data_IF_472056865203
#
_entry.id   IF_472056865203
#
_cell.length_a   1.000
_cell.length_b   1.000
_cell.length_c   1.000
_cell.angle_alpha   90.00
_cell.angle_beta   90.00
_cell.angle_gamma   90.00
#
_symmetry.space_group_name_H-M   'P 1'
#
loop_
_entity.id
_entity.type
_entity.pdbx_description
1 polymer ?
#
# COMPACT_ATOMS: atom_id res chain seq x y z
N UNK A 1 -21.09 30.65 -21.71
CA UNK A 1 -21.80 30.83 -22.45
C UNK A 1 -21.83 32.78 -22.20
N UNK A 2 -21.15 32.98 -23.34
CA UNK A 2 -20.83 34.97 -23.22
C UNK A 2 -20.87 35.62 -22.17
N UNK A 3 -20.27 37.27 -22.16
CA UNK A 3 -19.72 37.95 -23.11
C UNK A 3 -18.11 38.83 -22.29
N UNK A 4 -17.63 39.45 -23.61
CA UNK A 4 -16.46 40.40 -23.05
C UNK A 4 -17.12 41.68 -23.07
N UNK A 5 -16.63 42.15 -21.31
CA UNK A 5 -16.57 43.71 -21.64
C UNK A 5 -15.32 44.17 -20.61
N UNK A 6 -14.11 44.99 -21.77
CA UNK A 6 -13.74 46.12 -21.02
C UNK A 6 -14.02 47.00 -19.90
N UNK A 7 -13.36 46.84 -19.26
CA UNK A 7 -13.42 48.43 -18.53
C UNK A 7 -12.32 48.91 -17.48
N UNK A 8 -11.50 49.08 -18.38
CA UNK A 8 -10.08 50.36 -17.47
C UNK A 8 -11.30 50.72 -16.31
N UNK A 9 -10.73 50.69 -15.11
CA UNK A 9 -11.35 51.60 -13.93
C UNK A 9 -10.95 50.92 -12.68
N UNK A 10 -9.48 51.39 -11.92
CA UNK A 10 -9.21 51.35 -10.92
C UNK A 10 -10.44 50.29 -9.63
N UNK A 11 -9.91 49.37 -9.09
CA UNK A 11 -10.37 48.59 -7.58
C UNK A 11 -9.98 48.50 -7.20
N UNK A 12 -9.81 48.30 -5.63
CA UNK A 12 -9.77 47.93 -4.43
C UNK A 12 -8.91 47.18 -4.07
N UNK A 13 -8.09 47.06 -3.52
CA UNK A 13 -7.75 45.71 -3.10
C UNK A 13 -8.71 45.26 -1.73
N UNK A 14 -9.51 44.33 -2.24
CA UNK A 14 -10.76 44.42 -1.19
C UNK A 14 -10.48 43.17 -0.16
N UNK A 15 -10.28 43.75 0.80
CA UNK A 15 -9.86 43.39 2.13
C UNK A 15 -10.92 41.73 2.12
N UNK A 16 -10.20 40.73 1.83
CA UNK A 16 -10.83 39.12 2.04
C UNK A 16 -11.35 39.62 3.41
N UNK A 17 -12.57 38.71 3.18
CA UNK A 17 -13.32 38.84 5.02
C UNK A 17 -12.30 37.41 5.70
N UNK A 18 -12.55 37.97 6.99
CA UNK A 18 -11.90 36.87 7.62
C UNK A 18 -11.97 35.58 7.55
N UNK A 19 -11.42 34.56 6.77
CA UNK A 19 -11.53 33.27 6.81
C UNK A 19 -11.00 32.96 8.37
N UNK A 20 -12.43 32.04 9.33
CA UNK A 20 -12.91 31.79 10.18
C UNK A 20 -13.16 30.19 9.91
N UNK A 21 -12.14 28.96 10.65
CA UNK A 21 -11.64 27.82 10.43
C UNK A 21 -12.50 27.25 11.93
N UNK A 22 -13.16 26.17 11.84
CA UNK A 22 -13.59 25.74 13.61
C UNK A 22 -12.49 24.54 13.99
N UNK A 23 -12.21 24.59 14.93
CA UNK A 23 -11.17 24.00 15.45
C UNK A 23 -10.81 22.47 15.40
N UNK A 24 -10.18 21.61 15.04
CA UNK A 24 -10.35 20.22 14.89
C UNK A 24 -9.99 19.65 16.38
N UNK A 25 -9.84 20.80 17.48
CA UNK A 25 -9.83 19.61 19.00
C UNK A 25 -9.90 20.95 19.54
N UNK A 26 -10.98 21.10 20.10
CA UNK A 26 -12.00 21.85 21.49
C UNK A 26 -12.84 22.75 20.56
N UNK A 27 -13.64 23.28 21.34
CA UNK A 27 -14.60 24.44 21.24
C UNK A 27 -14.33 25.45 20.64
N UNK A 28 -14.85 25.96 19.97
CA UNK A 28 -14.52 27.73 18.78
C UNK A 28 -13.81 27.29 17.70
N UNK A 29 -13.85 28.80 17.28
CA UNK A 29 -12.92 28.95 15.94
C UNK A 29 -11.74 29.28 15.98
N UNK A 30 -11.14 29.55 14.86
CA UNK A 30 -9.87 30.03 15.14
C UNK A 30 -9.58 30.86 13.33
N UNK A 31 -9.08 31.82 13.64
CA UNK A 31 -9.06 32.96 12.41
C UNK A 31 -7.61 32.63 11.20
N UNK A 32 -7.52 32.09 10.37
CA UNK A 32 -6.53 31.91 9.33
C UNK A 32 -5.83 33.06 9.14
N UNK A 33 -4.30 33.38 9.89
CA UNK A 33 -3.75 34.55 9.46
C UNK A 33 -3.96 34.77 8.26
N UNK A 34 -3.68 36.01 7.69
CA UNK A 34 -3.76 36.98 6.07
C UNK A 34 -2.67 36.24 5.41
N UNK A 35 -1.72 35.96 5.42
CA UNK A 35 -0.29 34.88 5.07
C UNK A 35 -0.42 34.03 4.75
N UNK A 36 -1.82 33.16 5.35
CA UNK A 36 -1.66 31.49 5.23
C UNK A 36 -3.73 31.04 5.09
N UNK A 37 -4.07 32.42 4.79
CA UNK A 37 -5.47 32.46 3.40
C UNK A 37 -5.64 31.41 2.37
N UNK A 38 -4.42 31.69 1.54
CA UNK A 38 -4.02 30.96 -0.23
C UNK A 38 -3.50 29.93 0.22
N UNK A 39 -3.21 29.62 0.89
CA UNK A 39 -2.36 28.21 1.61
C UNK A 39 -0.84 28.19 0.95
N UNK A 40 0.20 28.05 0.90
CA UNK A 40 1.29 27.15 0.24
C UNK A 40 1.64 26.44 -0.72
N UNK A 41 0.48 25.47 -0.71
CA UNK A 41 0.43 24.49 -1.67
C UNK A 41 0.82 24.69 -3.10
N UNK A 42 1.34 24.13 -3.58
CA UNK A 42 2.09 24.25 -5.24
C UNK A 42 1.30 24.19 -6.43
N UNK A 43 1.09 24.66 -7.45
CA UNK A 43 -0.40 24.24 -8.27
C UNK A 43 0.44 23.04 -8.83
N UNK A 44 -0.57 22.01 -9.37
CA UNK A 44 -0.19 20.84 -9.98
C UNK A 44 0.35 21.12 -11.41
N UNK A 45 0.01 22.42 -12.16
CA UNK A 45 0.28 23.07 -13.34
C UNK A 45 2.10 23.37 -13.50
N UNK A 46 2.83 23.34 -12.59
CA UNK A 46 4.18 22.93 -12.17
C UNK A 46 4.07 21.99 -12.30
N UNK A 47 3.48 20.53 -12.74
CA UNK A 47 4.08 19.41 -12.70
C UNK A 47 3.85 18.90 -13.83
N UNK A 48 4.82 18.83 -14.94
CA UNK A 48 4.06 18.49 -16.46
C UNK A 48 4.31 16.75 -16.03
N UNK A 49 2.44 16.27 -16.26
CA UNK A 49 2.17 14.92 -16.36
C UNK A 49 2.36 14.24 -17.31
N UNK A 50 3.18 13.30 -17.15
CA UNK A 50 3.56 12.17 -18.48
C UNK A 50 3.35 11.27 -19.16
N UNK A 51 2.78 10.00 -18.00
CA UNK A 51 2.14 9.16 -18.37
C UNK A 51 1.25 8.50 -17.35
N UNK A 52 0.19 8.06 -17.38
CA UNK A 52 -0.48 7.26 -16.40
C UNK A 52 -0.11 5.88 -16.28
N UNK A 53 0.46 6.24 -14.84
CA UNK A 53 1.09 4.59 -14.42
C UNK A 53 0.54 3.71 -13.31
N UNK A 54 -0.86 4.26 -12.74
CA UNK A 54 -1.57 3.14 -11.85
C UNK A 54 -2.85 3.93 -11.57
N UNK A 55 -4.13 2.74 -11.67
CA UNK A 55 -5.22 3.27 -11.40
C UNK A 55 -6.09 2.12 -10.30
N UNK A 56 -6.39 2.70 -9.07
CA UNK A 56 -6.20 1.90 -7.99
C UNK A 56 -7.86 2.36 -6.81
N UNK A 57 -8.09 1.76 -5.86
CA UNK A 57 -9.46 1.94 -5.17
C UNK A 57 -9.27 3.20 -4.89
N UNK A 58 -7.96 4.29 -4.34
CA UNK A 58 -7.60 5.09 -3.77
C UNK A 58 -7.64 6.42 -4.23
N UNK A 59 -7.53 6.10 -6.26
CA UNK A 59 -7.37 7.41 -7.01
C UNK A 59 -6.11 7.02 -8.42
N UNK A 60 -6.14 7.93 -9.24
CA UNK A 60 -5.64 7.95 -10.25
C UNK A 60 -3.62 8.12 -10.13
N UNK A 61 -2.94 7.46 -10.62
CA UNK A 61 -1.01 7.83 -10.36
C UNK A 61 -1.13 7.99 -11.94
N UNK A 62 -0.20 9.47 -11.88
CA UNK A 62 0.58 9.55 -13.01
C UNK A 62 1.78 9.92 -12.73
N UNK A 63 2.86 9.42 -13.52
CA UNK A 63 4.15 9.71 -13.55
C UNK A 63 4.26 11.26 -14.39
N UNK A 64 4.97 12.23 -13.54
CA UNK A 64 4.76 13.79 -14.00
C UNK A 64 6.82 14.13 -13.49
N UNK A 65 7.46 15.01 -14.01
CA UNK A 65 8.35 15.97 -14.34
C UNK A 65 7.90 17.05 -13.15
N UNK A 66 8.75 17.50 -11.96
CA UNK A 66 7.83 18.90 -11.44
C UNK A 66 9.06 20.07 -11.96
N UNK A 67 8.30 20.71 -12.89
CA UNK A 67 8.95 21.85 -13.38
C UNK A 67 10.46 22.89 -13.47
N UNK A 68 10.53 22.88 -11.55
CA UNK A 68 11.44 23.50 -10.85
C UNK A 68 12.67 22.59 -10.86
N UNK A 69 12.44 21.59 -10.27
CA UNK A 69 13.57 20.45 -10.44
C UNK A 69 13.82 19.75 -10.98
N UNK A 70 13.41 19.48 -11.96
CA UNK A 70 13.56 18.88 -12.90
C UNK A 70 13.32 17.36 -12.62
N UNK A 71 12.85 17.21 -11.30
CA UNK A 71 13.02 15.54 -10.90
C UNK A 71 11.90 14.93 -11.28
N UNK A 72 11.69 13.72 -11.41
CA UNK A 72 10.46 12.90 -11.54
C UNK A 72 9.84 12.47 -10.81
N UNK A 73 8.45 12.41 -10.52
CA UNK A 73 7.63 12.25 -9.31
C UNK A 73 6.40 11.53 -9.66
N UNK A 74 5.71 11.00 -9.08
CA UNK A 74 4.36 10.10 -9.13
C UNK A 74 3.34 10.98 -8.27
N UNK A 75 2.37 11.29 -9.42
CA UNK A 75 1.20 12.14 -8.85
C UNK A 75 -0.17 11.28 -8.50
N UNK A 76 -0.26 11.11 -7.25
CA UNK A 76 -1.59 10.36 -6.97
C UNK A 76 -2.94 11.65 -6.65
N UNK A 77 -3.72 11.46 -7.96
CA UNK A 77 -5.04 12.44 -7.53
C UNK A 77 -6.34 11.70 -6.50
N UNK A 78 -6.05 12.34 -5.41
CA UNK A 78 -7.17 11.98 -4.30
C UNK A 78 -8.34 11.97 -4.79
N UNK A 79 -9.30 10.98 -4.33
CA UNK A 79 -10.53 10.76 -4.94
C UNK A 79 -11.51 11.45 -3.64
N UNK A 80 -12.53 12.78 -4.62
CA UNK A 80 -13.48 13.31 -3.82
C UNK A 80 -14.27 12.29 -3.75
N UNK A 81 -15.08 11.36 -3.01
CA UNK A 81 -16.43 10.36 -3.82
C UNK A 81 -17.52 11.46 -3.41
N UNK A 82 -18.17 12.16 -3.84
CA UNK A 82 -19.58 12.84 -3.35
C UNK A 82 -19.95 13.56 -2.58
N UNK A 83 -18.63 13.92 -1.83
CA UNK A 83 -19.06 14.70 -0.45
C UNK A 83 -19.18 16.48 -0.72
N UNK A 84 -20.25 16.41 -0.28
CA UNK A 84 -20.77 17.57 -0.51
C UNK A 84 -20.38 19.03 0.29
N UNK A 85 -18.93 18.43 1.64
CA UNK A 85 -17.80 18.86 2.66
C UNK A 85 -16.46 18.85 2.24
N UNK A 86 -16.60 18.50 0.58
CA UNK A 86 -15.16 19.02 0.40
C UNK A 86 -14.04 16.96 0.41
N UNK A 87 -12.95 17.81 1.43
CA UNK A 87 -11.91 16.62 1.51
C UNK A 87 -12.64 15.48 2.21
N UNK A 88 -12.45 14.27 2.77
CA UNK A 88 -12.99 13.21 3.66
C UNK A 88 -11.72 13.55 4.57
N UNK A 89 -12.31 13.43 5.82
CA UNK A 89 -11.97 13.42 7.57
C UNK A 89 -10.85 12.99 7.20
N UNK A 90 -10.54 11.44 6.21
CA UNK A 90 -10.14 10.13 6.65
C UNK A 90 -8.30 10.22 5.58
N UNK A 91 -8.75 11.40 4.58
CA UNK A 91 -7.55 11.62 4.05
C UNK A 91 -6.68 12.69 4.39
N UNK A 92 -7.38 13.53 5.43
CA UNK A 92 -6.83 14.47 5.57
C UNK A 92 -5.63 14.03 6.89
N UNK A 93 -6.41 12.96 7.50
CA UNK A 93 -5.47 11.82 8.55
C UNK A 93 -4.19 11.20 8.08
N UNK A 94 -4.55 10.60 6.54
CA UNK A 94 -3.68 10.10 5.70
C UNK A 94 -2.51 11.11 5.16
N UNK A 95 -2.93 12.13 4.62
CA UNK A 95 -1.72 13.20 4.38
C UNK A 95 -1.07 13.62 5.70
N UNK A 96 -1.53 13.87 6.74
CA UNK A 96 -0.56 14.64 7.69
C UNK A 96 0.21 13.11 8.51
N UNK A 97 -0.21 11.79 7.94
CA UNK A 97 0.38 11.03 8.48
C UNK A 97 1.84 10.77 7.83
N UNK A 98 1.39 11.19 6.38
CA UNK A 98 2.63 10.41 5.28
C UNK A 98 3.42 11.47 5.34
N UNK A 99 3.16 13.16 5.51
CA UNK A 99 3.87 13.96 5.67
C UNK A 99 4.99 13.80 6.80
N UNK A 100 4.69 13.02 8.10
CA UNK A 100 5.35 12.51 8.80
C UNK A 100 6.36 11.58 8.93
N UNK A 101 6.28 10.88 7.93
CA UNK A 101 7.07 9.42 7.74
C UNK A 101 7.95 9.80 6.82
N UNK A 102 9.47 9.28 7.16
CA UNK A 102 11.24 9.59 6.64
C UNK A 102 11.54 8.09 6.84
N UNK A 103 11.19 7.25 5.87
CA UNK A 103 12.63 6.01 5.93
C UNK A 103 12.76 5.89 4.59
N UNK A 104 14.20 5.04 4.49
CA UNK A 104 14.53 4.89 3.12
C UNK A 104 13.49 3.61 2.60
N UNK A 105 12.57 2.73 2.94
CA UNK A 105 12.11 1.65 3.01
C UNK A 105 10.22 2.06 2.86
N UNK A 106 9.98 3.77 2.72
CA UNK A 106 8.59 4.06 2.71
C UNK A 106 8.59 5.41 1.85
N UNK A 107 7.43 4.71 0.83
CA UNK A 107 7.49 5.67 -0.13
C UNK A 107 6.93 7.52 0.71
N UNK A 108 7.90 8.41 0.08
CA UNK A 108 8.39 9.66 0.59
C UNK A 108 7.00 10.42 0.08
N UNK A 109 6.03 10.94 0.82
CA UNK A 109 4.92 12.19 0.29
C UNK A 109 6.08 13.60 0.60
N UNK A 110 5.71 14.28 -0.71
CA UNK A 110 7.11 15.47 -0.24
C UNK A 110 6.47 16.58 -0.32
N UNK A 111 5.17 16.18 -1.09
CA UNK A 111 4.04 17.95 -0.96
C UNK A 111 2.89 17.45 -1.11
N UNK A 112 1.55 18.46 -1.19
CA UNK A 112 0.46 18.05 -1.66
C UNK A 112 0.02 19.76 -2.72
N UNK A 113 -0.21 19.03 -3.62
CA UNK A 113 -0.36 20.37 -4.48
C UNK A 113 -2.08 19.92 -5.11
N UNK A 114 -2.19 21.47 -5.64
CA UNK A 114 -3.63 21.93 -5.97
C UNK A 114 -4.05 22.78 -7.63
N UNK A 115 -5.02 21.83 -7.83
CA UNK A 115 -5.39 22.56 -9.20
C UNK A 115 -6.68 23.81 -8.86
N UNK A 116 -6.80 23.71 -10.12
CA UNK A 116 -8.24 25.06 -10.02
C UNK A 116 -9.37 24.93 -9.29
N UNK A 117 -9.57 23.80 -9.19
CA UNK A 117 -10.66 23.24 -8.84
C UNK A 117 -10.87 22.19 -7.28
N UNK A 118 -11.73 22.79 -6.50
CA UNK A 118 -11.80 22.22 -5.08
C UNK A 118 -11.50 20.59 -4.90
N UNK A 119 -11.62 19.54 -6.10
CA UNK A 119 -11.79 18.69 -6.33
C UNK A 119 -9.75 18.12 -7.12
N UNK A 120 -9.55 18.93 -7.38
CA UNK A 120 -7.89 18.80 -7.40
C UNK A 120 -7.12 18.60 -6.79
N UNK A 121 -6.87 18.30 -6.07
CA UNK A 121 -5.95 17.63 -4.82
C UNK A 121 -4.75 16.59 -5.30
N UNK A 122 -4.01 16.71 -5.27
CA UNK A 122 -2.81 15.60 -5.99
C UNK A 122 -1.68 15.37 -4.88
N UNK A 123 -1.23 14.29 -4.43
CA UNK A 123 -0.11 14.01 -3.41
C UNK A 123 1.52 13.85 -4.63
N UNK A 124 2.11 14.65 -4.05
CA UNK A 124 3.90 14.48 -4.59
C UNK A 124 4.34 13.34 -4.42
N UNK A 125 4.77 12.24 -5.02
CA UNK A 125 5.28 10.94 -4.13
C UNK A 125 6.45 10.81 -4.82
N UNK A 126 7.46 10.19 -4.27
CA UNK A 126 8.76 9.38 -4.68
C UNK A 126 8.62 8.62 -5.72
N UNK A 127 8.67 8.97 -7.07
CA UNK A 127 8.63 7.95 -8.04
C UNK A 127 9.44 6.63 -7.72
N UNK A 128 8.73 5.26 -8.29
CA UNK A 128 9.34 4.19 -8.43
C UNK A 128 9.12 3.77 -9.49
N UNK A 129 10.01 2.76 -10.10
CA UNK A 129 10.07 1.95 -11.30
C UNK A 129 9.09 1.78 -11.59
N UNK A 130 8.64 0.36 -10.64
CA UNK A 130 7.64 -0.99 -11.03
C UNK A 130 7.20 -1.25 -9.61
N UNK A 131 6.14 -1.75 -9.37
CA UNK A 131 5.75 -2.45 -8.07
C UNK A 131 5.97 -4.02 -8.32
N UNK A 132 6.18 -4.76 -7.02
CA UNK A 132 6.93 -6.30 -7.08
C UNK A 132 5.61 -7.34 -8.28
N UNK A 133 3.81 -6.87 -7.47
CA UNK A 133 3.25 -7.68 -8.36
C UNK A 133 3.39 -7.36 -10.41
N UNK A 134 3.76 -6.60 -10.51
CA UNK A 134 4.10 -6.21 -11.99
C UNK A 134 5.22 -6.99 -12.56
N UNK A 135 6.42 -6.76 -11.75
CA UNK A 135 7.51 -7.50 -11.92
C UNK A 135 7.49 -9.03 -11.71
N UNK A 136 6.83 -9.44 -10.58
CA UNK A 136 5.99 -11.48 -10.38
C UNK A 136 5.56 -11.52 -12.08
N UNK A 137 4.67 -10.66 -12.55
CA UNK A 137 4.12 -10.93 -13.49
C UNK A 137 4.49 -11.58 -15.02
N UNK A 138 5.65 -10.59 -15.20
CA UNK A 138 6.84 -10.41 -15.74
C UNK A 138 7.78 -10.76 -15.95
N UNK A 139 8.66 -11.43 -15.35
CA UNK A 139 9.75 -11.87 -15.25
C UNK A 139 9.80 -13.11 -15.70
N UNK A 140 11.38 -13.45 -16.69
CA UNK A 140 11.03 -14.54 -17.18
C UNK A 140 11.34 -15.88 -15.99
N UNK A 141 12.61 -15.65 -15.14
CA UNK A 141 12.92 -16.10 -13.82
C UNK A 141 12.83 -15.32 -12.85
N UNK A 142 12.30 -16.78 -11.71
CA UNK A 142 11.70 -15.83 -10.40
C UNK A 142 13.29 -15.44 -9.58
N UNK A 143 12.97 -15.03 -8.48
CA UNK A 143 13.79 -13.80 -7.88
C UNK A 143 14.83 -15.06 -6.99
N UNK A 144 15.98 -14.81 -7.22
CA UNK A 144 16.91 -16.29 -6.24
C UNK A 144 16.89 -15.56 -4.90
N UNK A 145 16.79 -16.44 -3.55
CA UNK A 145 16.75 -16.89 -2.75
C UNK A 145 17.36 -15.32 -2.06
N UNK A 146 18.50 -15.25 -2.57
CA UNK A 146 19.29 -13.88 -2.25
C UNK A 146 18.70 -12.82 -1.96
N UNK A 147 17.96 -12.41 -3.39
CA UNK A 147 17.29 -11.16 -3.60
C UNK A 147 16.22 -11.28 -2.92
N UNK A 148 15.30 -12.25 -2.41
CA UNK A 148 14.14 -12.57 -1.65
C UNK A 148 14.30 -11.84 -0.45
N UNK A 149 16.05 -12.40 0.06
CA UNK A 149 15.94 -12.09 1.37
C UNK A 149 16.41 -10.43 1.87
N UNK A 150 16.80 -9.94 0.49
CA UNK A 150 17.36 -9.02 0.25
C UNK A 150 15.79 -7.37 -0.02
N UNK A 151 14.99 -8.32 -0.93
CA UNK A 151 14.04 -7.87 -0.70
C UNK A 151 12.57 -7.63 0.99
N UNK A 152 12.88 -8.74 1.37
CA UNK A 152 12.28 -8.92 2.89
C UNK A 152 12.37 -8.19 3.90
N UNK A 153 13.92 -8.07 3.59
CA UNK A 153 14.57 -7.30 4.64
C UNK A 153 14.43 -6.03 4.98
N UNK A 154 14.27 -5.25 3.35
CA UNK A 154 13.69 -3.97 3.20
C UNK A 154 12.31 -3.52 3.61
N UNK A 155 11.56 -4.85 3.59
CA UNK A 155 10.50 -4.48 3.97
C UNK A 155 9.57 -4.64 5.93
N UNK A 156 10.92 -5.39 6.21
CA UNK A 156 10.87 -6.10 7.42
C UNK A 156 11.29 -4.33 8.09
N UNK A 157 12.58 -3.95 7.64
CA UNK A 157 12.69 -2.43 8.46
C UNK A 157 11.64 -1.18 7.88
N UNK A 158 10.78 -1.05 6.99
CA UNK A 158 9.55 -0.41 7.04
C UNK A 158 8.87 -0.49 7.54
N UNK A 159 8.78 -2.03 7.72
CA UNK A 159 7.50 -2.31 8.86
C UNK A 159 7.63 -2.05 10.03
N UNK A 160 9.09 -2.31 10.30
CA UNK A 160 9.63 -1.52 12.09
C UNK A 160 9.18 -0.40 12.46
N UNK A 161 9.92 0.36 11.50
CA UNK A 161 10.13 1.78 11.89
C UNK A 161 8.38 2.34 11.64
N UNK A 162 7.25 1.77 10.97
CA UNK A 162 6.23 2.19 11.25
C UNK A 162 5.39 1.70 12.65
N UNK A 163 5.58 0.62 12.70
CA UNK A 163 4.95 -0.11 14.40
C UNK A 163 5.70 0.52 15.34
N UNK A 164 7.11 0.65 15.13
CA UNK A 164 7.19 1.80 16.20
C UNK A 164 6.95 3.04 16.37
N UNK A 165 6.35 3.89 14.97
CA UNK A 165 5.81 5.49 14.62
C UNK A 165 4.05 5.06 15.28
N UNK A 166 3.72 3.91 16.05
CA UNK A 166 2.25 3.18 16.58
C UNK A 166 1.67 3.80 14.78
N UNK A 167 1.69 3.06 13.57
CA UNK A 167 1.23 2.71 12.77
C UNK A 167 1.02 1.51 12.25
N UNK A 168 -0.42 1.22 11.47
CA UNK A 168 -0.05 -0.04 10.56
C UNK A 168 -0.67 -0.34 9.58
N UNK A 169 -0.32 -0.96 9.21
CA UNK A 169 -0.21 -0.68 7.01
C UNK A 169 -2.16 -1.45 6.81
N UNK A 170 -2.12 -2.23 6.95
CA UNK A 170 -3.62 -3.02 7.15
C UNK A 170 -3.85 -3.17 5.53
N UNK A 171 -3.26 -2.79 4.28
CA UNK A 171 -2.93 -3.67 3.34
C UNK A 171 -1.91 -3.75 2.27
N UNK A 172 -0.91 -4.62 3.14
CA UNK A 172 0.34 -4.97 2.76
C UNK A 172 0.38 -5.97 1.57
N UNK A 173 0.44 -6.03 0.73
CA UNK A 173 0.64 -6.96 -0.54
C UNK A 173 1.92 -7.19 -2.01
N UNK A 174 2.12 -7.76 -2.29
CA UNK A 174 3.18 -7.23 -3.20
C UNK A 174 2.96 -6.19 -4.17
N UNK A 175 1.38 -5.86 -4.45
CA UNK A 175 1.35 -4.59 -5.61
C UNK A 175 1.41 -3.31 -4.61
N UNK A 176 1.76 -3.63 -3.02
CA UNK A 176 2.08 -1.51 -2.36
C UNK A 176 3.38 -1.66 -2.09
N UNK A 177 4.27 -2.63 -3.10
CA UNK A 177 5.72 -2.85 -2.42
C UNK A 177 5.99 -1.84 -3.49
N UNK A 178 7.03 -1.25 -4.05
CA UNK A 178 7.55 -0.80 -5.13
C UNK A 178 9.01 -0.71 -4.91
N UNK A 179 9.47 -0.83 -5.98
CA UNK A 179 11.14 -0.91 -6.59
C UNK A 179 11.28 0.21 -7.26
N UNK A 180 12.76 0.47 -6.74
CA UNK A 180 13.69 1.40 -7.07
C UNK A 180 14.72 1.45 -8.55
N UNK A 181 14.49 1.30 -9.68
CA UNK A 181 15.99 0.80 -10.45
C UNK A 181 16.99 0.52 -9.91
N UNK A 182 17.87 0.92 -8.38
CA UNK A 182 18.45 1.03 -8.17
C UNK A 182 18.13 -0.25 -6.86
N UNK A 183 16.75 -0.70 -6.81
CA UNK A 183 16.82 -2.53 -6.16
C UNK A 183 16.16 -2.04 -4.73
N UNK A 184 16.29 -0.53 -4.75
CA UNK A 184 15.58 -0.33 -2.94
C UNK A 184 14.15 -0.04 -3.23
N UNK A 185 13.30 -0.95 -1.93
CA UNK A 185 11.87 -1.48 -1.76
C UNK A 185 11.41 -0.37 -0.57
N UNK A 186 10.41 -0.16 -1.55
CA UNK A 186 9.49 1.31 -0.84
C UNK A 186 8.00 0.45 -0.94
N UNK A 187 7.38 0.04 0.90
CA UNK A 187 6.04 0.24 1.11
C UNK A 187 5.52 1.53 0.51
N UNK A 188 4.53 1.28 -0.17
CA UNK A 188 3.28 2.34 -0.97
C UNK A 188 2.03 1.83 -0.16
N UNK A 189 1.02 2.97 -0.37
CA UNK A 189 -0.36 3.12 -0.19
C UNK A 189 -0.51 2.82 0.99
N UNK A 190 -0.83 3.84 1.60
CA UNK A 190 -1.38 4.36 3.33
C UNK A 190 -2.45 4.17 2.91
N UNK A 191 -3.97 4.61 2.35
CA UNK A 191 -5.21 4.40 2.16
C UNK A 191 -5.98 3.61 3.13
N UNK A 192 -5.35 2.80 4.14
CA UNK A 192 -6.06 2.20 5.13
C UNK A 192 -5.06 2.49 6.00
N UNK A 193 -4.26 3.20 6.06
CA UNK A 193 -2.93 3.18 7.37
C UNK A 193 -3.65 3.29 8.26
N UNK A 194 -3.37 2.97 9.58
CA UNK A 194 -3.98 3.82 11.27
C UNK A 194 -3.04 3.87 12.02
N UNK A 195 -3.04 5.06 12.66
CA UNK A 195 -2.51 5.03 14.56
C UNK A 195 -3.21 3.92 15.18
N UNK A 196 -2.32 3.37 15.97
CA UNK A 196 -2.93 2.29 16.87
C UNK A 196 -2.88 3.09 18.05
N UNK A 197 -4.14 3.25 19.12
CA UNK A 197 -3.66 3.90 20.38
C UNK A 197 -3.65 3.04 21.83
N UNK A 198 -3.35 3.12 22.88
CA UNK A 198 -3.71 2.50 23.86
C UNK A 198 -5.06 3.35 24.62
N UNK A 199 -6.02 2.82 24.74
CA UNK A 199 -6.37 1.17 25.02
C UNK A 199 -6.59 1.07 23.03
N UNK A 200 -6.55 -0.52 22.91
CA UNK A 200 -6.57 -0.55 21.22
C UNK A 200 -8.33 -0.17 21.21
N UNK A 201 -8.68 0.30 20.14
CA UNK A 201 -10.09 0.82 19.55
C UNK A 201 -10.72 0.05 18.52
N UNK A 202 -12.17 -0.62 19.04
CA UNK A 202 -12.82 -0.98 17.87
C UNK A 202 -12.25 -0.79 16.70
N UNK A 203 -11.66 -1.34 15.41
CA UNK A 203 -11.71 -0.61 13.59
C UNK A 203 -12.65 -1.27 13.01
N UNK A 204 -13.47 -0.55 12.04
CA UNK A 204 -14.30 -0.66 10.96
C UNK A 204 -13.47 -2.20 9.73
N UNK A 205 -13.44 -2.97 9.15
CA UNK A 205 -13.22 -3.82 8.47
C UNK A 205 -13.36 -3.18 7.36
N UNK A 206 -12.36 -3.21 6.49
CA UNK A 206 -12.84 -2.17 4.92
C UNK A 206 -12.68 -3.37 4.28
N UNK A 207 -13.14 -3.87 3.18
CA UNK A 207 -13.28 -4.79 2.84
C UNK A 207 -11.67 -4.95 1.56
N UNK A 208 -10.65 -5.37 1.48
CA UNK A 208 -9.31 -5.46 0.48
C UNK A 208 -9.17 -7.05 -0.06
N UNK A 209 -7.97 -6.94 -0.61
CA UNK A 209 -7.71 -8.12 -1.12
C UNK A 209 -7.28 -9.43 -0.30
N UNK A 210 -8.36 -10.12 -0.13
CA UNK A 210 -8.28 -11.57 0.67
C UNK A 210 -7.47 -12.09 0.87
N UNK A 211 -6.06 -12.40 -0.28
CA UNK A 211 -4.98 -13.34 0.00
C UNK A 211 -4.31 -13.22 0.58
N UNK A 212 -3.65 -11.78 1.46
CA UNK A 212 -2.77 -11.31 2.61
C UNK A 212 -3.43 -11.28 4.30
N UNK A 213 -5.08 -11.36 4.19
CA UNK A 213 -5.86 -11.33 5.24
C UNK A 213 -5.35 -12.37 6.32
N UNK A 214 -5.22 -12.14 7.55
CA UNK A 214 -4.70 -12.76 9.00
C UNK A 214 -6.10 -13.11 9.22
N UNK A 215 -5.88 -14.40 9.61
CA UNK A 215 -7.26 -15.27 10.50
C UNK A 215 -8.02 -14.61 11.16
N UNK A 216 -7.36 -13.66 12.08
CA UNK A 216 -7.98 -12.63 13.43
C UNK A 216 -9.14 -11.54 12.94
N UNK A 217 -8.83 -11.54 11.54
CA UNK A 217 -9.83 -10.52 11.06
C UNK A 217 -10.90 -11.32 10.22
N UNK A 218 -10.61 -12.27 9.40
CA UNK A 218 -11.44 -13.51 8.72
C UNK A 218 -12.57 -13.93 10.17
N UNK A 219 -11.81 -14.06 11.30
CA UNK A 219 -12.81 -14.73 12.34
C UNK A 219 -13.53 -13.54 13.19
N UNK A 220 -13.05 -12.57 12.59
CA UNK A 220 -14.30 -11.40 12.99
C UNK A 220 -13.66 -10.54 14.22
N UNK A 221 -12.14 -10.49 14.51
CA UNK A 221 -11.97 -9.48 15.65
C UNK A 221 -11.68 -7.79 15.05
N UNK A 222 -12.02 -7.42 16.17
CA UNK A 222 -12.25 -6.08 15.58
C UNK A 222 -10.86 -5.53 16.00
N UNK A 223 -9.92 -5.92 16.93
CA UNK A 223 -8.98 -5.57 17.31
C UNK A 223 -7.73 -5.82 16.12
N UNK A 224 -7.36 -4.77 15.51
CA UNK A 224 -6.57 -4.64 14.81
C UNK A 224 -5.08 -4.01 15.13
N UNK A 225 -4.33 -5.14 15.28
CA UNK A 225 -2.58 -4.89 15.51
C UNK A 225 -1.63 -4.96 15.05
N UNK A 226 -0.11 -4.44 14.88
CA UNK A 226 0.69 -4.82 14.08
C UNK A 226 1.16 -6.48 13.39
N UNK A 227 0.21 -7.29 14.05
CA UNK A 227 0.39 -8.51 13.59
C UNK A 227 -0.34 -9.07 12.57
N UNK A 228 -1.18 -8.15 12.56
CA UNK A 228 -2.22 -8.71 10.44
C UNK A 228 -0.92 -7.88 9.71
N UNK A 229 -0.27 -7.13 9.29
CA UNK A 229 1.16 -6.80 8.89
C UNK A 229 1.87 -7.67 8.41
N UNK A 230 2.03 -8.11 9.82
CA UNK A 230 3.34 -9.15 10.19
C UNK A 230 2.85 -10.92 9.21
N UNK A 231 1.26 -10.99 9.50
CA UNK A 231 0.75 -11.89 8.55
C UNK A 231 0.90 -11.70 6.89
N UNK A 232 0.70 -10.42 6.71
CA UNK A 232 0.67 -10.35 5.53
C UNK A 232 2.48 -10.41 4.65
N UNK A 233 3.21 -10.13 5.58
CA UNK A 233 4.79 -10.24 5.32
C UNK A 233 5.03 -11.69 5.21
N UNK A 234 4.63 -12.62 5.70
CA UNK A 234 4.69 -14.46 5.92
C UNK A 234 3.66 -14.71 4.29
N UNK A 235 2.71 -14.19 3.91
CA UNK A 235 1.80 -14.45 2.54
C UNK A 235 3.06 -13.62 1.58
N UNK A 236 3.92 -12.49 1.56
CA UNK A 236 4.54 -11.92 0.63
C UNK A 236 5.77 -12.94 0.15
N UNK A 237 6.27 -13.20 1.75
CA UNK A 237 7.99 -13.62 2.16
C UNK A 237 7.61 -15.23 1.19
N UNK A 238 6.00 -16.05 1.27
CA UNK A 238 6.29 -17.08 0.89
C UNK A 238 5.56 -17.31 -1.08
N UNK A 239 5.19 -15.91 -1.28
CA UNK A 239 4.79 -15.54 -2.42
C UNK A 239 5.83 -15.41 -3.07
N UNK A 240 6.92 -14.42 -2.81
CA UNK A 240 8.35 -14.28 -3.89
C UNK A 240 9.19 -15.55 -3.90
N UNK A 241 9.22 -16.59 -2.53
CA UNK A 241 10.31 -17.76 -2.39
C UNK A 241 9.07 -19.00 -4.12
N UNK A 242 7.62 -18.96 -3.61
CA UNK A 242 7.05 -19.71 -4.63
C UNK A 242 6.58 -19.49 -6.12
N UNK A 243 7.00 -18.23 -6.29
CA UNK A 243 6.54 -17.20 -7.50
C UNK A 243 5.00 -17.42 -7.90
N UNK A 244 4.17 -17.01 -6.91
CA UNK A 244 2.90 -17.26 -6.84
C UNK A 244 2.19 -17.17 -5.98
N UNK A 245 1.19 -16.31 -5.55
CA UNK A 245 0.27 -16.62 -4.15
C UNK A 245 0.09 -17.15 -3.68
N UNK A 246 0.40 -17.11 -2.36
CA UNK A 246 0.34 -18.15 -1.33
C UNK A 246 -1.07 -19.37 -1.16
N UNK A 247 -1.74 -17.56 -0.86
CA UNK A 247 -3.16 -18.59 -0.32
C UNK A 247 -4.29 -17.20 -1.16
N UNK A 248 -4.81 -17.92 -2.61
CA UNK A 248 -5.51 -17.05 -3.09
C UNK A 248 -7.07 -17.50 -3.23
N UNK A 249 -7.37 -17.37 -1.94
CA UNK A 249 -9.16 -17.48 -1.87
C UNK A 249 -9.68 -16.40 -2.32
N UNK A 250 -10.70 -17.43 -3.14
CA UNK A 250 -11.89 -16.45 -3.53
C UNK A 250 -13.28 -15.66 -2.98
N UNK A 251 -13.07 -16.37 -1.53
CA UNK A 251 -14.50 -16.04 -0.58
C UNK A 251 -13.56 -15.92 0.49
N UNK A 252 -14.15 -15.24 2.06
CA UNK A 252 -13.62 -15.42 2.97
C UNK A 252 -13.21 -17.14 3.69
N UNK A 253 -14.45 -17.55 3.28
CA UNK A 253 -15.07 -19.24 3.51
C UNK A 253 -13.35 -20.02 3.05
N UNK A 254 -13.32 -19.91 1.66
CA UNK A 254 -12.10 -20.18 1.12
C UNK A 254 -10.90 -19.92 1.04
N UNK A 255 -10.68 -18.72 1.81
CA UNK A 255 -9.24 -18.14 2.58
C UNK A 255 -9.10 -19.03 3.99
N UNK A 256 -10.24 -18.81 4.57
CA UNK A 256 -9.93 -19.48 5.72
C UNK A 256 -9.23 -21.55 5.28
N UNK A 257 -10.20 -22.17 4.43
CA UNK A 257 -10.10 -23.13 4.15
C UNK A 257 -8.30 -23.73 3.43
N UNK A 258 -7.85 -22.11 2.67
CA UNK A 258 -6.45 -22.57 2.57
C UNK A 258 -5.75 -22.51 3.59
N UNK A 259 -6.10 -21.75 4.14
CA UNK A 259 -4.72 -21.26 5.79
C UNK A 259 -5.23 -22.40 7.03
N UNK A 260 -6.36 -23.59 6.72
CA UNK A 260 -6.33 -24.44 7.95
C UNK A 260 -5.66 -25.75 6.69
N UNK A 261 -5.23 -25.53 4.90
CA UNK A 261 -4.92 -26.64 4.69
C UNK A 261 -3.66 -26.65 5.07
N UNK A 262 -3.24 -25.07 5.23
CA UNK A 262 -1.67 -24.59 4.88
C UNK A 262 -0.91 -24.90 6.39
N UNK A 263 -1.55 -24.59 7.21
CA UNK A 263 -0.94 -25.14 8.85
C UNK A 263 -1.20 -25.69 9.77
N UNK A 264 -2.71 -26.45 9.34
CA UNK A 264 -3.46 -27.03 10.51
C UNK A 264 -4.94 -26.88 11.36
N UNK A 265 -5.76 -27.17 11.63
CA UNK A 265 -6.85 -26.97 11.98
C UNK A 265 -6.63 -25.99 13.15
N UNK A 266 -6.59 -24.60 13.46
CA UNK A 266 -6.30 -24.13 14.98
C UNK A 266 -7.50 -24.63 16.19
N UNK A 267 -7.00 -24.66 17.50
CA UNK A 267 -7.46 -25.07 18.59
C UNK A 267 -7.12 -24.36 19.73
N UNK A 268 -7.77 -25.01 20.97
CA UNK A 268 -7.48 -23.99 21.87
C UNK A 268 -6.04 -24.05 22.68
N UNK A 269 -5.03 -25.53 22.16
CA UNK A 269 -3.92 -25.41 22.51
C UNK A 269 -2.98 -24.53 21.35
N UNK A 270 -3.32 -24.23 20.16
CA UNK A 270 -2.56 -23.35 19.37
C UNK A 270 -3.26 -21.62 19.73
N UNK A 271 -3.77 -21.82 19.26
CA UNK A 271 -4.89 -20.51 19.94
C UNK A 271 -5.86 -20.37 21.16
N UNK A 272 -5.75 -20.14 22.27
CA UNK A 272 -6.04 -19.96 22.96
C UNK A 272 -6.97 -18.86 23.22
N UNK A 273 -8.13 -19.06 23.26
CA UNK A 273 -9.84 -18.38 23.23
C UNK A 273 -9.93 -18.60 21.71
N UNK A 274 -9.48 -19.66 20.90
CA UNK A 274 -10.25 -19.40 19.58
C UNK A 274 -11.60 -19.57 19.58
N UNK A 275 -12.52 -20.12 20.40
CA UNK A 275 -13.81 -20.98 20.35
C UNK A 275 -14.67 -19.63 20.69
N UNK A 276 -14.13 -18.35 21.59
CA UNK A 276 -14.83 -16.88 21.74
C UNK A 276 -14.28 -15.94 20.56
N UNK A 277 -13.51 -16.49 19.78
CA UNK A 277 -13.67 -15.66 18.25
C UNK A 277 -15.41 -15.21 18.02
N UNK A 278 -16.08 -14.37 17.27
CA UNK A 278 -17.01 -13.93 16.77
C UNK A 278 -17.97 -14.64 16.01
N UNK A 279 -16.60 -15.06 14.99
CA UNK A 279 -17.31 -15.80 13.98
C UNK A 279 -16.54 -17.23 14.03
N UNK A 280 -16.08 -17.94 14.76
CA UNK A 280 -15.62 -19.19 15.01
C UNK A 280 -16.49 -20.11 14.97
N UNK A 281 -17.45 -20.10 15.15
CA UNK A 281 -18.62 -20.81 15.57
C UNK A 281 -19.58 -21.05 13.94
N UNK A 282 -19.59 -20.07 13.45
CA UNK A 282 -19.99 -19.67 11.77
C UNK A 282 -19.15 -20.94 10.71
N UNK A 283 -17.83 -20.99 10.82
CA UNK A 283 -17.36 -21.71 10.19
C UNK A 283 -17.11 -23.57 10.22
N UNK A 284 -17.33 -24.50 9.79
CA UNK A 284 -17.15 -25.39 9.52
C UNK A 284 -15.56 -25.80 8.62
N UNK A 285 -15.05 -26.32 10.05
CA UNK A 285 -13.33 -26.17 9.49
C UNK A 285 -13.22 -27.61 9.01
N UNK A 286 -12.29 -27.80 8.29
CA UNK A 286 -11.39 -29.06 7.98
C UNK A 286 -10.91 -29.78 8.94
N UNK A 287 -10.58 -31.10 9.45
CA UNK A 287 -10.19 -31.84 10.14
C UNK A 287 -8.47 -31.82 9.22
N UNK A 288 -7.42 -31.48 9.68
CA UNK A 288 -6.65 -31.22 9.74
C UNK A 288 -5.52 -30.67 10.48
N UNK A 289 -4.56 -31.82 10.75
CA UNK A 289 -3.92 -31.83 12.08
C UNK A 289 -2.49 -31.58 11.98
N UNK A 290 -1.68 -31.22 10.42
CA UNK A 290 -0.46 -31.27 10.04
C UNK A 290 -0.16 -29.69 9.86
N UNK A 291 0.80 -29.19 10.29
CA UNK A 291 1.81 -28.44 9.69
C UNK A 291 1.94 -28.38 8.06
N UNK A 292 1.65 -28.06 7.03
CA UNK A 292 2.13 -28.33 5.58
C UNK A 292 3.46 -27.00 5.04
N UNK A 293 3.84 -26.68 5.88
CA UNK A 293 4.81 -25.38 5.19
C UNK A 293 6.01 -25.65 4.62
N UNK A 294 6.51 -27.03 5.56
CA UNK A 294 7.96 -27.92 4.92
C UNK A 294 7.72 -28.73 4.01
N UNK A 295 6.28 -29.07 4.13
CA UNK A 295 5.97 -29.88 2.26
C UNK A 295 5.95 -28.75 1.06
N UNK A 296 5.08 -27.76 1.34
CA UNK A 296 5.25 -26.23 0.71
C UNK A 296 6.22 -25.75 0.46
N UNK A 297 7.29 -25.62 1.31
CA UNK A 297 9.10 -25.32 0.65
C UNK A 297 9.54 -26.86 1.42
N UNK A 298 10.05 -27.64 0.49
CA UNK A 298 10.71 -28.37 0.91
C UNK A 298 12.59 -28.55 0.68
N UNK A 299 13.08 -27.52 -0.10
CA UNK A 299 13.86 -26.85 -0.28
C UNK A 299 14.73 -25.52 0.37
N UNK A 300 13.30 -25.28 1.12
CA UNK A 300 13.92 -24.11 1.99
C UNK A 300 14.35 -24.32 2.87
N UNK A 301 15.94 -24.21 3.78
CA UNK A 301 16.04 -24.64 5.31
C UNK A 301 15.67 -24.36 5.92
N UNK A 302 15.80 -24.85 7.19
CA UNK A 302 15.56 -24.37 8.52
C UNK A 302 15.24 -23.46 9.11
N UNK A 303 16.19 -22.44 9.01
CA UNK A 303 15.72 -21.37 9.75
C UNK A 303 14.85 -20.09 8.48
N UNK A 304 14.49 -20.42 7.36
CA UNK A 304 13.79 -20.05 6.31
C UNK A 304 12.32 -20.26 7.01
N UNK A 305 12.22 -22.02 7.12
CA UNK A 305 10.94 -22.66 7.84
C UNK A 305 10.60 -22.00 9.14
N UNK A 306 11.40 -21.93 9.80
CA UNK A 306 10.94 -21.26 11.27
C UNK A 306 10.88 -20.01 11.19
N UNK A 307 11.36 -18.97 10.32
CA UNK A 307 10.80 -17.54 9.80
C UNK A 307 9.42 -17.46 9.66
N UNK A 308 8.87 -18.39 8.70
CA UNK A 308 7.63 -18.54 7.85
C UNK A 308 6.78 -19.13 9.25
N UNK A 309 7.02 -20.11 10.00
CA UNK A 309 6.41 -20.29 11.23
C UNK A 309 5.94 -19.13 12.49
N UNK A 310 6.70 -18.18 12.44
CA UNK A 310 6.38 -17.37 13.56
C UNK A 310 5.50 -16.20 12.69
N UNK A 311 6.00 -15.87 11.33
CA UNK A 311 5.41 -15.25 10.99
C UNK A 311 3.41 -16.03 10.82
N UNK A 312 3.51 -17.29 10.78
CA UNK A 312 2.26 -17.66 10.57
C UNK A 312 1.55 -18.46 11.83
N UNK A 313 1.86 -17.27 13.18
CA UNK A 313 1.62 -18.03 13.80
C UNK A 313 0.05 -17.60 14.27
N UNK A 314 -1.33 -18.27 14.37
CA UNK A 314 -2.29 -18.21 14.91
C UNK A 314 -3.25 -17.03 15.52
N UNK A 315 -2.09 -17.47 16.85
CA UNK A 315 -2.69 -16.41 17.98
C UNK A 315 -1.51 -15.17 17.78
N UNK A 316 -2.43 -13.98 17.31
CA UNK A 316 -1.69 -12.86 16.74
C UNK A 316 -0.74 -12.02 18.07
N UNK A 317 -0.81 -12.30 19.46
CA UNK A 317 -0.17 -12.10 20.70
C UNK A 317 1.28 -13.24 20.56
N UNK A 318 1.40 -14.32 20.00
CA UNK A 318 2.77 -14.65 19.77
C UNK A 318 3.15 -14.83 17.98
N UNK A 319 2.65 -14.21 17.04
CA UNK A 319 3.33 -13.97 16.03
C UNK A 319 4.25 -12.60 16.10
N UNK A 320 5.76 -13.16 15.46
CA UNK A 320 6.97 -12.28 15.25
C UNK A 320 6.68 -10.93 14.99
N UNK A 321 7.37 -9.90 15.66
CA UNK A 321 7.06 -8.34 15.07
C UNK A 321 8.45 -8.35 13.95
N UNK A 322 8.41 -7.18 13.65
CA UNK A 322 9.19 -6.74 12.14
C UNK A 322 10.67 -6.63 12.92
N UNK A 323 10.90 -6.59 14.03
CA UNK A 323 12.18 -6.20 15.31
C UNK A 323 12.51 -8.04 15.12
N UNK A 324 11.62 -8.98 15.47
CA UNK A 324 12.54 -9.89 15.75
C UNK A 324 12.98 -10.60 14.32
N UNK A 325 11.82 -10.54 13.64
CA UNK A 325 11.93 -11.17 11.94
C UNK A 325 13.83 -10.85 11.81
N UNK A 326 14.00 -9.53 11.94
CA UNK A 326 15.36 -8.95 11.51
C UNK A 326 16.57 -9.77 11.90
N UNK A 327 16.15 -10.06 13.43
CA UNK A 327 17.37 -10.63 13.81
C UNK A 327 17.29 -12.42 13.23
N UNK A 328 16.40 -12.94 12.54
CA UNK A 328 15.96 -14.41 12.08
C UNK A 328 17.84 -14.70 11.64
N UNK A 329 17.98 -16.20 11.71
CA UNK A 329 18.95 -16.80 11.51
C UNK A 329 18.74 -16.84 9.51
N UNK A 330 17.89 -17.32 9.62
CA UNK A 330 17.53 -16.50 7.48
C UNK A 330 18.17 -15.75 6.76
N UNK A 331 18.45 -14.79 7.83
CA UNK A 331 18.83 -13.58 6.88
C UNK A 331 21.00 -13.77 7.24
N UNK A 332 21.23 -14.74 7.97
CA UNK A 332 22.63 -14.79 8.31
C UNK A 332 23.39 -15.79 7.51
N UNK A 333 22.33 -16.73 7.30
CA UNK A 333 22.98 -18.43 6.28
C UNK A 333 23.13 -18.02 5.07
N UNK A 334 23.58 -18.71 4.34
CA UNK A 334 23.95 -18.29 2.77
C UNK A 334 22.61 -19.31 2.20
N UNK A 335 22.61 -18.66 1.28
CA UNK A 335 23.11 -17.99 0.43
C UNK A 335 22.58 -16.08 1.23
N UNK A 336 23.33 -15.45 1.52
CA UNK A 336 23.47 -14.09 2.47
C UNK A 336 22.08 -12.99 0.94
N UNK A 337 21.63 -12.22 1.66
CA UNK A 337 20.85 -11.12 1.29
C UNK A 337 22.05 -10.79 -0.12
N UNK A 338 21.38 -10.37 -1.16
CA UNK A 338 22.54 -9.76 -2.23
C UNK A 338 22.09 -8.09 -1.63
N UNK A 339 22.91 -7.18 -2.08
CA UNK A 339 23.20 -5.55 -2.01
C UNK A 339 22.00 -5.11 -2.55
N UNK A 340 21.20 -4.14 -2.35
CA UNK A 340 20.20 -3.44 -3.25
C UNK A 340 20.83 -2.94 -4.62
N UNK A 341 21.70 -2.82 -4.57
CA UNK A 341 22.76 -2.28 -5.71
C UNK A 341 22.64 -3.36 -6.80
N UNK A 342 22.96 -4.60 -6.53
CA UNK A 342 22.92 -5.63 -7.28
C UNK A 342 22.23 -6.42 -7.66
N UNK A 343 20.58 -6.16 -6.95
CA UNK A 343 19.24 -6.16 -7.32
C UNK A 343 19.15 -6.07 -9.26
N UNK A 344 18.54 -7.42 -9.69
CA UNK A 344 18.50 -7.13 -11.10
C UNK A 344 17.93 -5.27 -11.73
N UNK A 345 18.23 -5.13 -12.95
CA UNK A 345 17.65 -4.11 -13.44
C UNK A 345 16.18 -4.47 -14.29
N UNK A 346 14.81 -4.14 -13.97
CA UNK A 346 13.68 -4.83 -14.96
C UNK A 346 13.61 -3.40 -16.15
N UNK A 347 13.17 -3.81 -17.17
CA UNK A 347 12.73 -3.22 -18.36
C UNK A 347 11.57 -2.23 -17.53
N UNK A 348 11.26 -0.83 -18.00
CA UNK A 348 10.45 -0.38 -17.37
C UNK A 348 8.32 -0.81 -18.25
N UNK A 349 8.71 -1.86 -17.54
CA UNK A 349 6.77 -2.54 -17.67
C UNK A 349 5.45 -2.15 -17.85
N UNK A 350 5.24 -0.87 -16.96
CA UNK A 350 4.35 -0.05 -16.39
C UNK A 350 4.41 0.53 -17.52
N UNK A 351 5.53 0.72 -18.04
CA UNK A 351 5.38 2.14 -19.46
C UNK A 351 5.06 1.43 -20.49
N UNK A 352 4.66 -0.54 -20.91
CA UNK A 352 5.16 -1.12 -21.76
C UNK A 352 2.97 -1.41 -22.24
N UNK A 353 2.53 -1.67 -20.81
CA UNK A 353 0.96 -1.71 -20.85
C UNK A 353 0.06 -0.81 -21.69
N UNK A 354 0.74 0.20 -21.63
CA UNK A 354 0.01 1.63 -22.27
C UNK A 354 0.15 1.48 -23.86
N UNK A 355 1.73 1.14 -24.20
CA UNK A 355 1.95 1.07 -25.97
C UNK A 355 1.08 0.05 -26.47
N UNK A 356 0.85 -0.69 -25.85
CA UNK A 356 -0.28 -1.77 -26.77
C UNK A 356 -1.60 -1.46 -26.89
N UNK A 357 -1.79 -0.76 -25.86
CA UNK A 357 -3.42 -0.47 -25.94
C UNK A 357 -3.65 0.57 -26.65
N UNK A 358 -2.62 1.24 -26.89
CA UNK A 358 -2.85 2.89 -27.72
C UNK A 358 -2.59 2.10 -29.19
N UNK A 359 -1.48 1.21 -29.70
CA UNK A 359 -1.54 0.58 -30.87
C UNK A 359 -2.49 -0.30 -31.21
N UNK A 360 -3.19 -1.17 -30.50
CA UNK A 360 -4.46 -1.83 -30.60
C UNK A 360 -5.45 -0.63 -31.40
N UNK A 361 -5.97 0.00 -30.84
CA UNK A 361 -7.08 0.72 -31.05
C UNK A 361 -6.52 1.87 -32.27
N UNK A 362 -5.57 1.75 -32.44
CA UNK A 362 -5.26 2.40 -34.30
C UNK A 362 -5.41 1.25 -35.53
N UNK A 363 -5.73 0.60 -35.17
CA UNK A 363 -5.81 -0.85 -36.56
C UNK A 363 -7.46 -1.31 -36.56
N UNK A 364 -8.40 -0.49 -35.57
CA UNK A 364 -9.80 -0.92 -36.48
C UNK A 364 -10.46 -0.16 -37.65
N UNK A 365 -9.92 0.64 -37.22
CA UNK A 365 -10.83 1.78 -38.14
C UNK A 365 -10.62 2.43 -39.56
N UNK A 366 -10.05 1.62 -40.32
CA UNK A 366 -9.82 1.63 -41.68
C UNK A 366 -10.38 0.27 -42.65
N UNK A 367 -10.68 -0.60 -41.85
CA UNK A 367 -11.37 -1.94 -42.61
C UNK A 367 -12.59 -1.79 -42.70
N UNK A 368 -13.71 -0.89 -43.07
CA UNK A 368 -14.99 -1.73 -43.74
C UNK A 368 -15.63 -0.16 -44.35
N UNK A 369 -15.17 -0.21 -45.78
CA UNK A 369 -15.89 0.55 -46.56
C UNK A 369 -15.20 0.30 -47.99
N UNK A 370 -15.59 -0.78 -48.77
CA UNK A 370 -16.12 -1.30 -50.06
C UNK A 370 -16.35 -2.28 -50.01
N UNK A 371 -17.99 -2.44 -50.30
CA UNK A 371 -18.20 -2.87 -51.61
C UNK A 371 -18.76 -4.16 -51.83
N UNK A 372 -19.47 -4.87 -52.81
CA UNK A 372 -20.91 -3.87 -53.45
C UNK A 372 -22.51 -4.14 -52.73
#
# INVERSE_FOLDING_TARGET
HARAGMAEGGSAEGELEPLRLRRLRGEGFFEVPAADRLGRCRSVKEFEKLNRIGEGTYGIVYRARDTLTDETVALKKVRMDNEKDGMPISSLREITLLLQLRHPNIVELKEVVVGNHLESIFLVMGYCEQDLASLLENMQTPFSEAQVKCIIMQVLKGLQYLHENYIIHRDLKVSNLLMTDKGCVKIADFGLARTYGLPPKPMTPKVVTLWYRAPELLLGMTTQTTSIDMWAMGCILAELLAHKPLLPGTSEIHQIDLIVQLLGTPNENIWPGFSRLPLAGQYTLRKQPYNNLKHKFPWLSEAGLRLLHFLFMYDPKKRATAKDCLESSYFKEKPLPCEPELMPTFPHHRNKRVATAAAGAGTESQAKRSKP
#
